data_IF_543258789229
#
_entry.id   IF_543258789229
#
_cell.length_a   1.000
_cell.length_b   1.000
_cell.length_c   1.000
_cell.angle_alpha   90.00
_cell.angle_beta   90.00
_cell.angle_gamma   90.00
#
_symmetry.space_group_name_H-M   'P 1'
#
loop_
_entity.id
_entity.type
_entity.pdbx_description
1 polymer ?
#
# COMPACT_ATOMS: atom_id res chain seq x y z
N UNK A 1 12.73 -5.98 -13.50
CA UNK A 1 12.26 -6.05 -12.43
C UNK A 1 11.40 -5.18 -11.37
N UNK A 2 11.06 -4.27 -11.26
CA UNK A 2 10.75 -2.91 -10.95
C UNK A 2 11.04 -2.91 -9.51
N UNK A 3 12.13 -1.86 -9.40
CA UNK A 3 12.26 -1.85 -7.81
C UNK A 3 11.70 -0.70 -7.16
N UNK A 4 10.20 -1.59 -6.91
CA UNK A 4 9.07 -0.61 -5.89
C UNK A 4 9.63 -0.25 -4.56
N UNK A 5 11.00 -0.44 -4.36
CA UNK A 5 11.82 -0.10 -2.45
C UNK A 5 11.87 0.89 -2.91
N UNK A 6 12.28 1.47 -4.29
CA UNK A 6 13.40 3.00 -4.72
C UNK A 6 11.80 3.57 -4.39
N UNK A 7 10.54 3.50 -4.95
CA UNK A 7 9.30 4.54 -4.95
C UNK A 7 8.64 4.51 -3.84
N UNK A 8 9.19 3.15 -2.55
CA UNK A 8 8.26 3.25 -1.24
C UNK A 8 9.34 2.86 -0.16
N UNK A 9 10.47 4.33 0.19
CA UNK A 9 11.09 3.70 0.99
C UNK A 9 11.28 3.83 2.43
N UNK A 10 9.69 4.09 2.47
CA UNK A 10 9.04 3.67 4.37
C UNK A 10 8.23 2.19 4.12
N UNK A 11 8.14 1.26 3.42
CA UNK A 11 7.85 0.17 3.04
C UNK A 11 8.57 -0.85 3.78
N UNK A 12 8.48 -1.17 4.42
CA UNK A 12 9.59 -2.63 5.60
C UNK A 12 9.45 -3.88 4.07
N UNK A 13 10.23 -4.76 3.98
CA UNK A 13 10.30 -5.95 3.04
C UNK A 13 9.91 -7.08 2.88
N UNK A 14 8.92 -6.84 4.13
CA UNK A 14 7.94 -8.29 4.13
C UNK A 14 7.04 -8.16 3.40
N UNK A 15 6.43 -6.48 3.30
CA UNK A 15 5.81 -6.16 2.93
C UNK A 15 5.69 -5.39 1.29
N UNK A 16 6.78 -5.85 1.29
CA UNK A 16 7.27 -5.29 -0.08
C UNK A 16 6.49 -5.38 -1.43
N UNK A 17 5.73 -6.87 -1.47
CA UNK A 17 4.99 -7.14 -2.58
C UNK A 17 3.55 -6.09 -2.86
N UNK A 18 3.41 -4.80 -1.44
CA UNK A 18 2.03 -4.30 -1.65
C UNK A 18 2.34 -3.29 -2.48
N UNK A 19 3.51 -2.82 -2.79
CA UNK A 19 4.36 -1.72 -3.40
C UNK A 19 3.81 -1.91 -5.31
N UNK A 20 4.52 -3.53 -5.31
CA UNK A 20 3.96 -4.03 -6.71
C UNK A 20 2.37 -4.09 -7.24
N UNK A 21 1.89 -4.25 -5.77
CA UNK A 21 0.33 -4.76 -6.05
C UNK A 21 -0.26 -3.40 -6.52
N UNK A 22 0.01 -2.30 -5.65
CA UNK A 22 -0.60 -0.56 -5.74
C UNK A 22 -0.28 -0.11 -7.72
N UNK A 23 0.60 -0.89 -8.11
CA UNK A 23 1.22 -0.03 -9.26
C UNK A 23 0.52 -1.11 -10.48
N UNK A 24 -0.54 -2.08 -10.30
CA UNK A 24 -0.71 -3.05 -11.00
C UNK A 24 -2.09 -2.78 -11.00
N UNK A 25 -2.59 -2.43 -11.98
CA UNK A 25 -4.57 -1.96 -12.24
C UNK A 25 -5.05 -3.25 -11.66
N UNK A 26 -4.91 -4.54 -11.93
CA UNK A 26 -5.48 -5.30 -11.16
C UNK A 26 -6.21 -5.39 -9.91
N UNK A 27 -5.66 -4.64 -9.01
CA UNK A 27 -6.33 -4.32 -8.02
C UNK A 27 -7.42 -3.08 -7.77
N UNK A 28 -7.41 -2.70 -8.74
CA UNK A 28 -8.68 -1.62 -8.98
C UNK A 28 -10.23 -2.14 -9.15
N UNK A 29 -10.50 -3.20 -9.89
CA UNK A 29 -11.23 -4.51 -10.36
C UNK A 29 -11.41 -5.46 -9.45
N UNK A 30 -10.57 -5.60 -8.27
CA UNK A 30 -10.46 -6.87 -7.56
C UNK A 30 -10.92 -6.84 -5.98
N UNK A 31 -12.14 -6.78 -5.92
CA UNK A 31 -12.98 -6.49 -4.68
C UNK A 31 -12.00 -6.71 -3.29
N UNK A 32 -11.31 -7.67 -3.02
CA UNK A 32 -10.24 -8.64 -2.14
C UNK A 32 -8.99 -7.51 -2.11
N UNK A 33 -8.69 -6.95 -3.22
CA UNK A 33 -7.37 -5.98 -3.00
C UNK A 33 -7.76 -4.82 -2.50
N UNK A 34 -8.56 -4.04 -2.85
CA UNK A 34 -9.48 -3.15 -2.64
C UNK A 34 -9.28 -3.68 -0.63
N UNK A 35 -9.77 -4.66 -0.58
CA UNK A 35 -10.03 -4.59 0.97
C UNK A 35 -9.29 -4.61 1.69
N UNK A 36 -7.97 -5.35 0.93
CA UNK A 36 -7.02 -5.41 2.07
C UNK A 36 -6.05 -3.75 2.04
N UNK A 37 -6.10 -2.72 0.94
CA UNK A 37 -5.64 -1.67 1.31
C UNK A 37 -6.45 -0.91 2.46
N UNK A 38 -7.38 -1.19 2.37
CA UNK A 38 -8.84 -0.60 3.13
C UNK A 38 -8.23 -1.43 4.88
N UNK A 39 -8.47 -2.32 4.66
CA UNK A 39 -8.30 -2.81 6.42
C UNK A 39 -6.74 -2.74 6.66
N UNK A 40 -5.91 -2.36 6.10
CA UNK A 40 -4.96 -1.38 6.56
C UNK A 40 -4.85 -0.54 7.29
N UNK A 41 -5.22 0.54 7.07
CA UNK A 41 -5.84 2.02 7.71
C UNK A 41 -6.85 2.61 6.53
N UNK A 42 -7.86 2.83 7.37
CA UNK A 42 -9.51 2.70 7.13
C UNK A 42 -9.06 4.56 6.56
N UNK A 43 -8.69 5.20 7.52
CA UNK A 43 -8.20 6.93 7.16
C UNK A 43 -7.66 7.18 6.44
N UNK A 44 -6.23 6.36 6.39
CA UNK A 44 -5.15 6.66 5.37
C UNK A 44 -5.83 6.10 4.01
N UNK A 45 -6.97 5.26 3.79
CA UNK A 45 -7.33 5.25 3.07
C UNK A 45 -8.26 5.57 2.29
N UNK A 46 -9.15 6.84 3.39
CA UNK A 46 -10.26 7.49 2.59
C UNK A 46 -9.47 8.91 2.71
N UNK A 47 -8.64 8.92 2.97
CA UNK A 47 -7.57 10.37 2.37
C UNK A 47 -6.18 10.32 1.76
N UNK A 48 -6.31 9.33 1.30
CA UNK A 48 -5.61 9.03 0.16
C UNK A 48 -6.51 9.12 -1.01
N UNK A 49 -7.66 9.04 -0.95
CA UNK A 49 -8.46 9.03 -2.11
C UNK A 49 -8.57 7.64 -2.59
N UNK A 50 -8.95 6.41 -2.02
CA UNK A 50 -8.97 4.99 -2.66
C UNK A 50 -7.28 4.83 -3.43
N UNK A 51 -6.28 6.00 -3.60
CA UNK A 51 -5.25 5.24 -3.82
C UNK A 51 -4.42 4.77 -2.99
N UNK A 52 -4.10 3.38 -3.24
CA UNK A 52 -2.72 2.46 -2.77
C UNK A 52 -1.66 3.09 -3.02
N UNK A 53 -1.33 3.55 -3.92
CA UNK A 53 -0.19 4.66 -4.27
C UNK A 53 0.41 5.52 -3.42
N UNK A 54 -0.65 6.50 -3.36
CA UNK A 54 -0.34 7.64 -2.23
C UNK A 54 -0.29 7.24 -0.88
N UNK A 55 -1.31 6.19 -0.29
CA UNK A 55 -1.61 5.68 0.64
C UNK A 55 0.08 5.23 1.35
N UNK A 56 0.46 4.52 0.85
CA UNK A 56 1.95 3.52 0.97
C UNK A 56 2.86 4.68 1.16
N UNK A 57 2.32 5.73 0.56
CA UNK A 57 3.43 6.49 0.61
C UNK A 57 3.11 7.95 2.25
N UNK A 58 2.25 7.83 2.60
CA UNK A 58 1.81 9.30 3.10
C UNK A 58 1.90 8.47 4.73
N UNK A 59 1.61 6.87 4.81
CA UNK A 59 1.26 5.98 5.75
C UNK A 59 3.27 6.09 6.84
N UNK A 60 3.08 6.46 8.41
CA UNK A 60 4.11 6.20 8.91
C UNK A 60 4.62 4.65 8.58
N UNK A 61 6.09 5.35 8.96
CA UNK A 61 6.85 3.43 8.64
C UNK A 61 6.34 2.94 9.84
N UNK A 62 6.43 3.02 11.19
CA UNK A 62 5.88 2.54 12.45
C UNK A 62 4.58 1.61 12.25
N UNK A 63 3.67 2.28 11.49
CA UNK A 63 2.11 1.76 11.35
C UNK A 63 2.32 0.49 10.48
N UNK A 64 3.46 0.68 9.19
CA UNK A 64 3.70 -0.20 8.01
C UNK A 64 4.21 -1.14 8.87
N UNK A 65 4.95 -1.32 9.66
CA UNK A 65 5.95 -1.84 10.42
C UNK A 65 5.17 -2.94 11.23
N UNK A 66 3.89 -2.50 12.08
CA UNK A 66 3.30 -3.04 13.24
C UNK A 66 2.08 -4.02 12.27
N UNK A 67 2.01 -3.44 10.49
CA UNK A 67 1.11 -4.88 10.36
C UNK A 67 2.06 -5.93 9.49
N UNK A 68 3.22 -5.86 9.86
CA UNK A 68 4.39 -6.64 9.18
C UNK A 68 3.91 -7.94 10.67
#
# INVERSE_FOLDING_TARGET
MNDYKKIFPNLPERISGLGELAYNLWWSWHPAARMLFKSMDRQGWKDSIHNPVRMLREIPREILEAMA
#
